data_IF_218801854954
#
_entry.id   IF_218801854954
#
_cell.length_a   1.000
_cell.length_b   1.000
_cell.length_c   1.000
_cell.angle_alpha   90.00
_cell.angle_beta   90.00
_cell.angle_gamma   90.00
#
_symmetry.space_group_name_H-M   'P 1'
#
loop_
_entity.id
_entity.type
_entity.pdbx_description
1 polymer ?
#
# COMPACT_ATOMS: atom_id res chain seq x y z
N UNK A 1 -2.91 -9.50 10.23
CA UNK A 1 -2.22 -10.26 9.40
C UNK A 1 -1.25 -9.26 8.71
N UNK A 2 -0.14 -9.36 8.39
CA UNK A 2 0.89 -8.42 7.49
C UNK A 2 1.30 -9.31 6.26
N UNK A 3 0.76 -8.06 5.47
CA UNK A 3 0.44 -8.88 4.15
C UNK A 3 1.21 -7.60 3.41
N UNK A 4 1.56 -8.36 1.62
CA UNK A 4 2.20 -7.01 0.90
C UNK A 4 2.72 -8.04 0.02
N UNK A 5 3.22 -6.68 -0.92
CA UNK A 5 3.81 -6.94 -2.28
C UNK A 5 5.12 -5.78 -2.63
N UNK A 6 6.05 -6.26 -3.35
CA UNK A 6 6.71 -4.82 -3.68
C UNK A 6 5.57 -3.52 -4.45
N UNK A 7 4.45 -4.20 -5.42
CA UNK A 7 4.09 -3.28 -5.76
C UNK A 7 4.91 -2.75 -7.66
N UNK A 8 4.55 -1.87 -8.15
CA UNK A 8 5.00 -1.33 -9.09
C UNK A 8 4.75 -0.13 -9.36
N UNK A 9 5.39 0.87 -10.08
CA UNK A 9 4.87 2.48 -10.82
C UNK A 9 5.02 2.19 -12.52
N UNK A 10 4.17 2.31 -12.63
CA UNK A 10 4.06 2.37 -14.71
C UNK A 10 4.02 4.32 -14.62
N UNK A 11 5.25 4.79 -14.51
CA UNK A 11 5.58 5.99 -15.44
C UNK A 11 4.64 6.66 -16.82
N UNK A 12 5.61 5.57 -17.67
CA UNK A 12 5.40 5.74 -18.98
C UNK A 12 4.53 5.16 -19.71
N UNK A 13 3.51 4.46 -19.01
CA UNK A 13 2.35 3.50 -19.50
C UNK A 13 3.10 2.11 -20.38
N UNK A 14 3.97 2.24 -20.22
CA UNK A 14 4.84 0.93 -21.04
C UNK A 14 4.13 -0.54 -21.25
N UNK A 15 3.91 -1.27 -22.18
CA UNK A 15 2.95 -2.45 -21.92
C UNK A 15 3.48 -3.48 -20.77
N UNK A 16 4.92 -3.51 -20.97
CA UNK A 16 6.21 -4.26 -19.95
C UNK A 16 5.33 -4.28 -18.67
N UNK A 17 5.05 -2.74 -18.11
CA UNK A 17 4.79 -2.22 -16.76
C UNK A 17 3.42 -2.99 -16.19
N UNK A 18 2.34 -3.17 -17.46
CA UNK A 18 0.93 -3.76 -17.21
C UNK A 18 1.10 -5.33 -17.09
N UNK A 19 1.81 -5.92 -17.32
CA UNK A 19 2.29 -6.90 -16.91
C UNK A 19 3.02 -7.45 -15.98
N UNK A 20 3.81 -6.29 -15.17
CA UNK A 20 4.26 -6.44 -13.87
C UNK A 20 3.27 -6.08 -12.79
N UNK A 21 2.03 -4.91 -13.34
CA UNK A 21 1.60 -4.73 -12.56
C UNK A 21 0.05 -5.40 -12.01
N UNK A 22 -0.59 -6.50 -13.17
CA UNK A 22 -1.19 -7.37 -13.12
C UNK A 22 -0.68 -8.68 -11.75
N UNK A 23 0.69 -9.01 -12.45
CA UNK A 23 1.64 -9.86 -11.35
C UNK A 23 1.58 -9.30 -10.18
N UNK A 24 1.59 -8.47 -9.81
CA UNK A 24 1.71 -7.95 -8.29
C UNK A 24 0.61 -7.64 -7.87
N UNK A 25 -0.37 -6.97 -8.41
CA UNK A 25 -1.65 -7.14 -7.77
C UNK A 25 -2.19 -8.81 -7.59
N UNK A 26 -2.20 -10.00 -8.87
CA UNK A 26 -2.45 -10.91 -8.06
C UNK A 26 -1.63 -11.66 -6.81
N UNK A 27 -0.14 -11.21 -6.61
CA UNK A 27 0.55 -11.11 -5.49
C UNK A 27 -0.30 -10.60 -4.17
N UNK A 28 -0.47 -9.71 -4.32
CA UNK A 28 -1.03 -9.02 -3.14
C UNK A 28 -2.36 -9.45 -2.68
N UNK A 29 -3.32 -9.99 -3.48
CA UNK A 29 -4.64 -10.66 -3.58
C UNK A 29 -4.41 -12.56 -2.49
N UNK A 30 -3.50 -12.88 -3.13
CA UNK A 30 -2.89 -14.06 -2.78
C UNK A 30 -2.30 -14.17 -1.16
N UNK A 31 -1.89 -12.53 -0.48
CA UNK A 31 -0.90 -12.36 0.84
C UNK A 31 -2.58 -11.69 1.18
N UNK A 32 -3.19 -11.26 0.63
CA UNK A 32 -4.64 -10.64 1.35
C UNK A 32 -5.27 -11.88 2.09
N UNK A 33 -5.53 -12.80 0.94
CA UNK A 33 -6.60 -14.03 1.39
C UNK A 33 -5.76 -14.99 1.96
N UNK A 34 -4.50 -15.38 1.93
CA UNK A 34 -4.04 -16.10 3.09
C UNK A 34 -4.06 -15.58 4.76
N UNK A 35 -4.48 -14.28 4.81
CA UNK A 35 -4.60 -13.74 6.21
C UNK A 35 -5.76 -13.80 6.43
N UNK A 36 -6.94 -13.37 5.72
CA UNK A 36 -8.86 -13.74 6.04
C UNK A 36 -8.29 -15.05 6.25
N UNK A 37 -7.54 -16.40 5.59
CA UNK A 37 -7.65 -17.51 5.47
C UNK A 37 -7.87 -17.86 6.91
N UNK A 38 -6.53 -17.31 7.67
CA UNK A 38 -6.45 -17.55 9.06
C UNK A 38 -6.95 -17.09 9.86
N UNK A 39 -7.93 -15.93 9.53
CA UNK A 39 -8.77 -14.95 10.33
C UNK A 39 -8.73 -14.27 10.82
N UNK A 40 -7.07 -13.45 10.51
CA UNK A 40 -6.70 -12.69 10.29
C UNK A 40 -7.21 -11.23 10.08
N UNK A 41 -7.29 -10.12 10.56
CA UNK A 41 -7.40 -8.44 10.00
C UNK A 41 -6.05 -8.41 9.00
N UNK A 42 -6.10 -8.17 7.75
CA UNK A 42 -5.05 -7.64 6.73
C UNK A 42 -4.56 -6.49 6.62
N UNK A 43 -3.68 -6.31 7.00
CA UNK A 43 -2.71 -4.71 6.92
C UNK A 43 -1.94 -4.78 6.06
N UNK A 44 -1.48 -4.06 5.18
CA UNK A 44 -0.80 -4.19 3.96
C UNK A 44 0.45 -3.68 3.58
N UNK A 45 1.50 -4.02 3.24
CA UNK A 45 2.82 -3.37 2.97
C UNK A 45 3.22 -3.33 1.80
N UNK A 46 3.80 -1.99 1.09
CA UNK A 46 3.95 -1.97 0.01
C UNK A 46 5.26 -1.39 -0.04
N UNK A 47 6.35 -1.61 -1.19
CA UNK A 47 7.44 -0.67 -1.43
C UNK A 47 6.98 0.55 -2.49
N UNK A 48 6.31 0.40 -3.38
CA UNK A 48 5.40 1.37 -4.01
C UNK A 48 4.47 1.46 -3.94
N UNK A 49 4.50 3.10 -3.65
CA UNK A 49 3.06 3.40 -3.31
C UNK A 49 1.45 3.03 -4.88
N UNK A 50 0.76 2.60 -4.10
CA UNK A 50 -0.45 2.31 -4.72
C UNK A 50 -0.86 3.85 -5.38
N UNK A 51 -0.67 4.90 -4.80
CA UNK A 51 -1.20 6.51 -5.30
C UNK A 51 -0.08 7.42 -4.67
N UNK A 52 -0.01 8.45 -5.63
CA UNK A 52 1.03 9.49 -4.95
C UNK A 52 0.55 10.60 -5.88
N UNK A 53 0.74 12.27 -5.55
CA UNK A 53 0.22 12.99 -5.84
C UNK A 53 -0.89 12.66 -6.89
N UNK A 54 -1.32 12.68 -8.53
CA UNK A 54 -2.17 13.08 -9.01
C UNK A 54 -2.09 11.33 -10.12
N UNK A 55 -0.58 10.09 -9.86
CA UNK A 55 -0.96 9.32 -10.42
C UNK A 55 -1.75 8.19 -9.57
N UNK A 56 -2.33 7.21 -10.00
CA UNK A 56 -3.25 5.99 -9.34
C UNK A 56 -2.86 4.59 -9.78
N UNK A 57 -2.32 4.10 -9.24
CA UNK A 57 -2.37 2.26 -9.65
C UNK A 57 -3.79 1.38 -9.58
N UNK A 58 -4.31 1.98 -10.47
CA UNK A 58 -5.99 1.32 -10.21
C UNK A 58 -5.75 0.03 -10.16
N UNK A 59 -4.76 -1.03 -10.40
CA UNK A 59 -4.73 -2.53 -10.13
C UNK A 59 -4.30 -2.89 -8.76
N UNK A 60 -4.00 -2.34 -7.97
CA UNK A 60 -3.34 -2.15 -6.89
C UNK A 60 -4.57 -1.95 -6.27
N UNK A 61 -4.96 -0.46 -6.49
CA UNK A 61 -6.10 -0.27 -5.86
C UNK A 61 -7.35 -0.88 -5.45
N UNK A 62 -7.70 -1.61 -6.86
CA UNK A 62 -8.80 -2.50 -7.22
C UNK A 62 -8.85 -3.61 -6.11
N UNK A 63 -7.47 -4.12 -5.99
CA UNK A 63 -7.27 -5.24 -5.01
C UNK A 63 -7.22 -4.62 -3.69
N UNK A 64 -6.88 -3.64 -3.04
CA UNK A 64 -7.24 -3.11 -1.66
C UNK A 64 -9.07 -2.98 -1.09
N UNK A 65 -9.68 -1.98 -2.48
CA UNK A 65 -10.76 -2.27 -2.32
C UNK A 65 -11.75 -3.46 -2.42
N UNK A 66 -11.31 -4.54 -3.31
CA UNK A 66 -12.09 -5.24 -3.20
C UNK A 66 -12.12 -6.30 -1.86
N UNK A 67 -11.08 -6.42 -1.64
CA UNK A 67 -10.71 -7.40 0.23
C UNK A 67 -11.31 -6.37 1.34
N UNK A 68 -11.53 -4.88 1.27
CA UNK A 68 -12.07 -4.35 2.54
C UNK A 68 -11.05 -3.81 2.89
N UNK A 69 -9.28 -3.49 2.67
CA UNK A 69 -7.91 -2.92 3.30
C UNK A 69 -8.50 -1.94 3.87
N UNK A 70 -8.37 -1.40 5.02
CA UNK A 70 -8.07 -0.82 5.89
C UNK A 70 -7.15 0.35 6.14
N UNK A 71 -6.02 -0.57 5.98
CA UNK A 71 -5.02 0.21 6.16
C UNK A 71 -3.50 0.07 4.91
N UNK A 72 -2.69 0.95 4.70
CA UNK A 72 -2.07 0.78 3.92
C UNK A 72 -0.69 1.18 4.30
N UNK A 73 0.59 0.94 4.27
CA UNK A 73 1.84 1.91 4.58
C UNK A 73 2.62 1.09 3.25
N UNK A 74 3.11 2.07 3.13
CA UNK A 74 3.99 2.21 1.29
C UNK A 74 5.61 2.61 1.92
N UNK A 75 6.47 2.81 1.15
CA UNK A 75 7.79 3.26 0.92
C UNK A 75 7.81 3.60 -0.25
N UNK A 76 9.49 3.86 -0.81
CA UNK A 76 9.47 4.00 -1.66
C UNK A 76 10.04 5.84 -2.17
N UNK A 77 9.16 6.40 -2.00
CA UNK A 77 9.37 8.22 -1.63
C UNK A 77 10.29 8.26 -1.03
N UNK A 78 10.96 9.33 -1.51
CA UNK A 78 12.43 9.89 -0.64
C UNK A 78 12.38 11.24 -0.54
N UNK A 79 13.09 11.88 -0.02
CA UNK A 79 13.54 13.54 -0.38
C UNK A 79 12.48 13.95 -0.54
N UNK A 80 12.04 14.70 -1.83
CA UNK A 80 11.40 16.09 -2.52
C UNK A 80 10.12 15.52 -2.81
N UNK A 81 10.31 13.73 -3.08
CA UNK A 81 9.05 13.06 -3.32
C UNK A 81 8.35 12.77 -2.18
N UNK A 82 8.70 13.41 -0.88
CA UNK A 82 7.43 13.07 0.10
C UNK A 82 6.49 14.35 0.35
N UNK A 83 6.87 15.37 -0.67
CA UNK A 83 5.41 16.45 -1.22
C UNK A 83 4.57 15.41 -1.75
N UNK A 84 4.51 14.44 -2.68
CA UNK A 84 3.73 13.73 -3.72
C UNK A 84 3.13 12.52 -2.42
N UNK A 85 3.66 12.33 -1.20
CA UNK A 85 2.94 11.07 -0.85
C UNK A 85 1.49 11.64 -0.43
N UNK A 86 1.15 10.46 -0.73
CA UNK A 86 -1.01 10.54 0.16
C UNK A 86 -0.49 10.13 1.54
N UNK A 87 -0.58 10.77 2.12
CA UNK A 87 -0.61 10.08 4.04
C UNK A 87 -2.61 10.64 4.35
N UNK A 88 -3.05 10.03 5.19
CA UNK A 88 -4.64 10.17 5.39
C UNK A 88 -5.68 9.12 4.13
N UNK A 89 -6.43 9.20 4.61
CA UNK A 89 -7.54 8.65 3.84
C UNK A 89 -8.10 8.40 2.48
N UNK A 90 -8.37 7.79 1.51
CA UNK A 90 -8.60 7.95 0.81
C UNK A 90 -9.77 6.65 0.17
N UNK A 91 -11.63 6.63 -0.12
CA UNK A 91 -12.15 5.69 -0.22
C UNK A 91 -11.84 4.44 0.66
N UNK A 92 -12.07 4.99 1.94
CA UNK A 92 -12.05 4.28 3.02
C UNK A 92 -10.89 3.33 3.09
N UNK A 93 -9.86 3.91 2.72
CA UNK A 93 -8.43 3.18 2.73
C UNK A 93 -7.56 4.10 3.36
N UNK A 94 -6.60 4.25 4.67
CA UNK A 94 -6.03 4.92 5.18
C UNK A 94 -4.22 4.57 4.88
N UNK A 95 -3.86 5.79 4.15
CA UNK A 95 -2.60 5.56 3.57
C UNK A 95 -1.47 6.07 4.42
N UNK A 96 -0.15 5.39 4.62
CA UNK A 96 0.87 6.39 5.05
C UNK A 96 1.92 5.94 4.79
N UNK A 97 3.00 6.71 4.31
CA UNK A 97 4.04 6.74 3.99
C UNK A 97 5.04 6.47 5.03
N UNK A 98 6.28 5.00 4.78
CA UNK A 98 7.02 4.66 5.93
C UNK A 98 8.89 4.97 5.34
N UNK A 99 8.38 5.43 4.41
CA UNK A 99 9.96 5.55 4.25
C UNK A 99 11.12 5.76 4.87
N UNK A 100 12.08 5.70 4.88
CA UNK A 100 13.18 5.63 6.35
C UNK A 100 13.44 7.60 6.34
N UNK A 101 13.54 7.89 5.40
CA UNK A 101 13.83 9.65 5.74
C UNK A 101 12.84 10.50 6.16
N UNK A 102 11.68 9.43 5.67
CA UNK A 102 10.77 10.61 5.76
C UNK A 102 10.24 10.52 7.23
N UNK A 103 10.35 8.90 8.20
CA UNK A 103 10.15 8.46 9.36
C UNK A 103 11.09 9.79 10.46
N UNK A 104 12.23 10.46 9.78
CA UNK A 104 13.67 10.66 10.28
C UNK A 104 14.43 9.71 11.29
N UNK A 105 14.29 8.26 9.94
CA UNK A 105 15.22 7.16 10.80
C UNK A 105 15.07 6.94 11.89
N UNK A 106 13.42 6.86 12.56
CA UNK A 106 13.08 5.88 13.46
C UNK A 106 11.85 5.56 13.20
N UNK A 107 11.84 4.36 13.69
CA UNK A 107 10.83 3.10 13.05
C UNK A 107 9.68 3.61 13.64
N UNK A 108 8.47 3.69 13.05
CA UNK A 108 6.58 3.49 13.02
C UNK A 108 6.32 2.91 13.93
N UNK A 109 5.79 3.06 15.57
CA UNK A 109 5.28 1.63 16.09
C UNK A 109 3.99 1.83 15.47
N UNK A 110 3.13 0.43 14.30
CA UNK A 110 1.63 0.74 13.76
C UNK A 110 0.76 0.28 14.83
N UNK A 111 0.59 -0.56 15.84
CA UNK A 111 0.13 -1.40 16.73
C UNK A 111 -1.15 -0.10 17.31
N UNK A 112 -1.08 1.11 17.89
CA UNK A 112 -2.47 1.62 18.11
C UNK A 112 -2.96 2.09 16.48
N UNK A 113 -2.04 2.45 15.24
CA UNK A 113 -3.02 2.87 14.04
C UNK A 113 -3.83 1.67 13.22
N UNK A 114 -3.15 0.53 14.05
CA UNK A 114 -3.78 -0.77 13.15
C UNK A 114 -5.23 -0.76 13.90
N UNK A 115 -5.30 -0.69 15.16
CA UNK A 115 -6.25 -0.72 16.62
C UNK A 115 -7.38 0.34 16.39
N UNK A 116 -7.13 1.59 15.74
CA UNK A 116 -8.35 2.48 15.69
C UNK A 116 -9.44 2.58 14.97
N UNK A 117 -8.56 1.22 13.67
CA UNK A 117 -10.32 0.91 13.49
C UNK A 117 -11.34 0.69 14.13
N UNK A 118 -11.13 -0.42 15.42
CA UNK A 118 -11.92 -0.67 16.28
C UNK A 118 -13.07 -0.28 17.05
N UNK A 119 -13.61 1.48 16.58
CA UNK A 119 -14.29 2.46 16.83
C UNK A 119 -15.41 2.53 16.65
#
# INVERSE_FOLDING_TARGET
>A
GICGTRGWISDNGEPADQKVLAREAGRLALSIESAQKAGLEPVVFLHYPPLFGNCCNYDMLEVLHKYGIKKCFYGHLHGRAHAYAINGTRDGVEYRLIASDFLHFDPLDITKIVQSDNL
#
